data_IF_516906572209
#
_entry.id   IF_516906572209
#
_cell.length_a   1.000
_cell.length_b   1.000
_cell.length_c   1.000
_cell.angle_alpha   90.00
_cell.angle_beta   90.00
_cell.angle_gamma   90.00
#
_symmetry.space_group_name_H-M   'P 1'
#
loop_
_entity.id
_entity.type
_entity.pdbx_description
1 polymer ?
#
# COMPACT_ATOMS: atom_id res chain seq x y z
N UNK A 1 -50.16 -45.33 -32.01
CA UNK A 1 -49.41 -44.44 -32.49
C UNK A 1 -50.80 -42.90 -31.99
N UNK A 2 -50.00 -42.09 -30.65
CA UNK A 2 -50.97 -40.87 -30.99
C UNK A 2 -49.88 -39.72 -30.04
N UNK A 3 -49.90 -38.87 -30.47
CA UNK A 3 -50.02 -37.44 -30.43
C UNK A 3 -49.49 -36.62 -28.91
N UNK A 4 -48.77 -35.90 -29.14
CA UNK A 4 -49.09 -34.94 -28.07
C UNK A 4 -47.67 -33.92 -27.95
N UNK A 5 -47.49 -32.62 -28.37
CA UNK A 5 -47.84 -31.08 -28.00
C UNK A 5 -47.26 -31.50 -26.61
N UNK A 6 -47.00 -29.60 -25.83
CA UNK A 6 -46.75 -29.25 -25.07
C UNK A 6 -45.59 -29.32 -23.70
N UNK A 7 -44.44 -28.94 -24.00
CA UNK A 7 -43.80 -28.63 -22.49
C UNK A 7 -43.41 -27.00 -22.33
N UNK A 8 -44.80 -26.11 -22.53
CA UNK A 8 -44.32 -25.10 -22.47
C UNK A 8 -44.30 -25.09 -20.41
N UNK A 9 -43.72 -23.79 -19.99
CA UNK A 9 -42.68 -23.72 -18.66
C UNK A 9 -41.66 -24.80 -18.27
N UNK A 10 -40.84 -23.67 -18.16
CA UNK A 10 -39.75 -23.54 -16.78
C UNK A 10 -38.54 -23.22 -17.60
N UNK A 11 -38.66 -22.15 -18.08
CA UNK A 11 -37.55 -21.31 -18.29
C UNK A 11 -36.96 -19.95 -17.65
N UNK A 12 -37.02 -19.38 -16.53
CA UNK A 12 -37.19 -18.26 -16.15
C UNK A 12 -36.54 -17.93 -14.82
N UNK A 13 -35.21 -19.07 -14.77
CA UNK A 13 -34.59 -18.52 -13.33
C UNK A 13 -33.56 -19.05 -13.05
N UNK A 14 -32.46 -18.12 -14.34
CA UNK A 14 -31.46 -17.97 -13.72
C UNK A 14 -30.37 -17.34 -14.55
N UNK A 15 -31.06 -15.80 -14.00
CA UNK A 15 -30.62 -14.48 -14.40
C UNK A 15 -30.75 -13.87 -13.43
N UNK A 16 -30.31 -13.91 -11.93
CA UNK A 16 -30.28 -13.30 -10.66
C UNK A 16 -28.96 -13.15 -10.02
N UNK A 17 -27.99 -14.53 -9.71
CA UNK A 17 -27.00 -14.69 -8.95
C UNK A 17 -25.99 -14.00 -9.21
N UNK A 18 -25.37 -13.21 -10.31
CA UNK A 18 -24.27 -12.88 -11.03
C UNK A 18 -23.98 -11.07 -10.38
N UNK A 19 -24.75 -10.46 -9.60
CA UNK A 19 -24.72 -9.30 -10.12
C UNK A 19 -24.36 -8.83 -8.31
N UNK A 20 -24.35 -10.06 -7.56
CA UNK A 20 -24.41 -9.73 -5.60
C UNK A 20 -22.44 -9.74 -5.32
N UNK A 21 -21.75 -10.09 -5.77
CA UNK A 21 -20.35 -10.73 -5.89
C UNK A 21 -19.62 -8.95 -6.45
N UNK A 22 -19.93 -8.50 -6.90
CA UNK A 22 -19.54 -6.80 -7.43
C UNK A 22 -19.92 -6.13 -6.00
N UNK A 23 -20.98 -5.97 -5.56
CA UNK A 23 -21.28 -4.95 -4.54
C UNK A 23 -20.49 -5.00 -3.44
N UNK A 24 -20.20 -6.47 -2.86
CA UNK A 24 -19.31 -6.61 -1.71
C UNK A 24 -18.08 -6.01 -1.86
N UNK A 25 -17.18 -6.59 -2.58
CA UNK A 25 -16.12 -6.10 -2.97
C UNK A 25 -15.98 -4.14 -2.76
N UNK A 26 -16.48 -4.14 -3.17
CA UNK A 26 -16.95 -2.11 -3.45
C UNK A 26 -17.01 -1.18 -1.83
N UNK A 27 -17.57 -2.08 -1.70
CA UNK A 27 -18.46 -1.62 -0.10
C UNK A 27 -16.97 -1.88 1.09
N UNK A 28 -16.38 -3.11 1.02
CA UNK A 28 -14.93 -3.43 1.61
C UNK A 28 -14.18 -2.71 1.44
N UNK A 29 -13.79 -2.06 0.61
CA UNK A 29 -12.71 -0.91 -0.09
C UNK A 29 -12.82 0.17 0.56
N UNK A 30 -14.06 0.81 0.33
CA UNK A 30 -14.82 2.02 1.14
C UNK A 30 -13.98 2.16 2.32
N UNK A 31 -14.75 1.12 2.87
CA UNK A 31 -14.48 1.26 4.86
C UNK A 31 -12.61 1.44 4.98
N UNK A 32 -12.14 0.51 4.13
CA UNK A 32 -10.66 0.51 4.07
C UNK A 32 -10.10 1.54 4.01
N UNK A 33 -10.53 2.65 2.83
CA UNK A 33 -9.72 3.89 2.63
C UNK A 33 -9.84 4.92 3.67
N UNK A 34 -11.33 4.70 4.47
CA UNK A 34 -11.61 5.46 5.87
C UNK A 34 -10.42 5.21 6.77
N UNK A 35 -10.04 3.81 7.12
CA UNK A 35 -9.26 3.41 7.92
C UNK A 35 -7.40 3.80 8.05
N UNK A 36 -7.58 3.75 7.32
CA UNK A 36 -5.53 4.18 6.33
C UNK A 36 -5.79 6.24 6.15
N UNK A 37 -6.53 7.13 6.29
CA UNK A 37 -7.14 8.27 5.72
C UNK A 37 -6.18 9.05 6.40
N UNK A 38 -5.67 8.73 7.82
CA UNK A 38 -4.44 9.59 8.54
C UNK A 38 -3.24 9.07 8.12
N UNK A 39 -3.15 7.88 7.85
CA UNK A 39 -2.02 7.53 7.07
C UNK A 39 -1.29 8.03 5.98
N UNK A 40 -2.40 7.87 5.01
CA UNK A 40 -2.75 8.55 3.50
C UNK A 40 -2.03 10.46 3.05
N UNK A 41 -3.05 10.97 5.01
CA UNK A 41 -2.18 12.46 4.79
C UNK A 41 -1.11 12.57 5.26
N UNK A 42 -0.48 11.79 5.44
CA UNK A 42 0.89 11.80 6.04
C UNK A 42 2.25 11.45 4.86
N UNK A 43 1.71 10.79 4.19
CA UNK A 43 2.46 10.13 3.01
C UNK A 43 2.25 11.50 2.20
N UNK A 44 1.13 12.07 1.87
CA UNK A 44 0.54 13.57 1.04
C UNK A 44 1.42 14.64 1.67
N UNK A 45 1.80 14.54 2.89
CA UNK A 45 2.41 16.18 3.52
C UNK A 45 3.61 15.56 3.40
N UNK A 46 4.97 14.51 3.04
CA UNK A 46 5.89 14.34 2.88
C UNK A 46 6.13 14.52 1.25
N UNK A 47 5.13 13.90 0.42
CA UNK A 47 5.72 14.42 -1.10
C UNK A 47 5.35 15.51 -1.39
N UNK A 48 4.47 16.57 -0.37
CA UNK A 48 4.30 17.84 -0.95
C UNK A 48 5.59 18.56 0.10
N UNK A 49 6.04 18.11 0.72
CA UNK A 49 7.68 18.75 1.45
C UNK A 49 8.90 18.20 0.53
N UNK A 50 9.44 17.14 -0.16
CA UNK A 50 10.11 16.25 -0.37
C UNK A 50 9.48 16.38 -2.23
N UNK A 51 9.74 17.10 -2.96
CA UNK A 51 9.25 16.97 -4.82
C UNK A 51 10.50 16.31 -5.46
N UNK A 52 11.09 15.81 -4.73
CA UNK A 52 12.00 14.32 -5.37
C UNK A 52 11.48 12.98 -5.10
N UNK A 53 10.43 12.94 -4.30
CA UNK A 53 9.68 12.20 -3.71
C UNK A 53 8.91 11.91 -5.46
N UNK A 54 9.40 10.77 -6.05
CA UNK A 54 8.55 10.02 -7.01
C UNK A 54 7.87 9.23 -6.96
N UNK A 55 8.00 7.92 -5.86
CA UNK A 55 6.85 7.38 -5.07
C UNK A 55 7.19 7.42 -3.62
N UNK A 56 6.51 7.05 -2.94
CA UNK A 56 6.62 7.01 -1.48
C UNK A 56 5.06 6.06 -0.74
N UNK A 57 5.88 4.76 -0.45
CA UNK A 57 4.69 3.38 0.01
C UNK A 57 4.58 3.39 1.34
N UNK A 58 3.51 3.30 1.94
CA UNK A 58 3.36 2.17 3.39
C UNK A 58 3.24 1.17 3.14
N UNK A 59 3.72 -0.01 3.65
CA UNK A 59 3.55 -1.20 3.06
C UNK A 59 2.89 -2.12 4.93
N UNK A 60 2.11 -2.08 5.28
CA UNK A 60 1.65 -3.25 6.85
C UNK A 60 0.68 -4.35 6.56
N UNK A 61 0.26 -4.86 7.94
CA UNK A 61 -0.79 -6.04 7.71
C UNK A 61 -1.53 -5.75 8.29
N UNK A 62 -2.69 -5.12 7.84
CA UNK A 62 -3.83 -4.43 8.50
C UNK A 62 -4.58 -5.68 9.33
N UNK A 63 -4.94 -5.08 10.48
CA UNK A 63 -5.58 -5.81 11.70
C UNK A 63 -6.85 -6.79 11.08
N UNK A 64 -6.35 -8.21 11.44
CA UNK A 64 -7.32 -8.93 10.87
C UNK A 64 -6.91 -9.76 9.28
N UNK A 65 -6.08 -8.90 8.67
CA UNK A 65 -5.39 -9.52 7.67
C UNK A 65 -4.40 -10.69 7.87
N UNK A 66 -3.63 -11.35 6.58
CA UNK A 66 -2.94 -12.35 6.93
C UNK A 66 -1.32 -11.38 5.87
N UNK A 67 -1.68 -10.58 5.26
CA UNK A 67 -0.68 -10.24 4.07
C UNK A 67 -0.52 -9.22 4.17
N UNK A 68 0.98 -8.55 3.86
CA UNK A 68 1.08 -7.12 3.86
C UNK A 68 0.47 -6.54 2.43
N UNK A 69 0.47 -4.99 2.53
CA UNK A 69 -0.29 -4.76 0.94
C UNK A 69 0.12 -3.28 1.22
N UNK A 70 0.20 -2.28 0.35
CA UNK A 70 0.49 -1.03 0.37
C UNK A 70 -0.93 -0.02 0.83
N UNK A 71 -0.72 0.49 2.29
CA UNK A 71 -2.14 0.57 2.99
C UNK A 71 -1.75 2.53 2.89
N UNK A 72 -1.04 3.11 2.37
CA UNK A 72 -1.04 4.53 1.87
C UNK A 72 0.16 4.60 1.10
N UNK A 73 -0.26 5.45 0.00
CA UNK A 73 0.65 5.35 -1.24
C UNK A 73 0.19 6.91 -1.88
N UNK A 74 1.32 7.89 -2.33
CA UNK A 74 1.09 8.45 -3.37
C UNK A 74 0.28 8.38 -4.75
N UNK A 75 1.15 7.17 -4.95
CA UNK A 75 0.54 6.39 -6.81
C UNK A 75 -0.68 5.68 -6.13
N UNK A 76 -1.91 6.23 -6.85
CA UNK A 76 -3.56 5.82 -6.21
C UNK A 76 -3.54 4.38 -7.09
N UNK A 77 -3.23 4.08 -8.26
CA UNK A 77 -3.22 2.45 -8.70
C UNK A 77 -1.67 1.85 -7.72
N UNK A 78 -1.16 1.88 -7.04
CA UNK A 78 -0.40 0.78 -6.02
C UNK A 78 -1.49 1.12 -4.83
N UNK A 79 -2.16 1.51 -4.19
CA UNK A 79 -2.82 1.28 -3.19
C UNK A 79 -3.44 0.41 -2.77
N UNK A 80 -3.62 -0.79 -2.14
CA UNK A 80 -3.81 -2.14 -1.62
C UNK A 80 -3.25 -3.40 -2.40
N UNK A 81 -2.39 -3.12 -3.36
CA UNK A 81 -1.31 -4.00 -3.85
C UNK A 81 -0.62 -4.81 -2.71
N UNK A 82 -0.38 -6.19 -2.88
CA UNK A 82 0.71 -7.00 -2.14
C UNK A 82 1.92 -6.26 -2.07
N UNK A 83 2.49 -6.18 -0.65
CA UNK A 83 3.66 -6.09 -1.03
C UNK A 83 4.97 -6.30 -1.46
N UNK A 84 6.09 -6.48 -1.64
CA UNK A 84 7.24 -6.62 -2.50
C UNK A 84 7.87 -7.15 -1.53
N UNK A 85 8.93 -8.21 -1.73
CA UNK A 85 9.66 -8.93 -0.84
C UNK A 85 10.66 -8.45 -0.35
N UNK A 86 11.01 -6.99 -0.67
CA UNK A 86 12.13 -6.13 -0.11
C UNK A 86 11.22 -5.60 1.05
N UNK A 87 9.93 -5.59 0.87
CA UNK A 87 9.04 -4.61 2.30
C UNK A 87 8.88 -5.94 3.14
N UNK A 88 8.83 -7.26 2.67
CA UNK A 88 8.31 -8.09 3.76
C UNK A 88 9.80 -8.33 4.79
N UNK A 89 11.11 -8.14 3.73
CA UNK A 89 12.38 -8.51 4.62
C UNK A 89 12.61 -7.24 5.26
N UNK A 90 12.38 -6.08 5.06
CA UNK A 90 12.75 -5.41 5.79
C UNK A 90 11.66 -5.05 6.92
N UNK A 91 10.36 -5.44 7.39
CA UNK A 91 9.34 -5.82 8.43
C UNK A 91 10.52 -6.79 8.86
N UNK A 92 10.75 -8.09 8.59
CA UNK A 92 11.53 -8.97 9.29
C UNK A 92 12.89 -8.72 10.39
N UNK A 93 13.37 -8.21 9.30
CA UNK A 93 15.12 -8.03 9.63
C UNK A 93 15.15 -6.63 10.06
N UNK A 94 14.31 -5.94 10.10
CA UNK A 94 14.96 -4.43 10.71
C UNK A 94 15.80 -3.63 10.14
N UNK A 95 16.37 -3.82 8.96
CA UNK A 95 17.18 -3.54 7.90
C UNK A 95 17.27 -2.95 6.67
N UNK A 96 17.29 -1.80 6.23
CA UNK A 96 17.39 -0.65 5.37
C UNK A 96 17.65 -1.43 3.52
N UNK A 97 16.76 -2.17 2.83
CA UNK A 97 17.11 -2.63 2.08
C UNK A 97 17.11 -0.95 0.79
N UNK A 98 18.11 -1.27 -0.13
CA UNK A 98 18.62 -0.28 -0.83
C UNK A 98 18.60 -0.65 -2.56
N UNK A 99 17.53 -0.37 -3.64
CA UNK A 99 17.45 -0.92 -5.15
C UNK A 99 17.75 0.69 -5.59
N UNK A 100 18.26 -0.02 -7.04
CA UNK A 100 17.86 1.07 -7.96
C UNK A 100 16.99 0.19 -9.12
N UNK A 101 16.27 1.93 -9.49
CA UNK A 101 14.65 1.64 -10.52
C UNK A 101 15.03 2.55 -11.32
N UNK A 102 15.60 2.15 -12.65
CA UNK A 102 15.95 2.85 -13.71
C UNK A 102 16.88 4.43 -13.58
N UNK A 103 16.36 5.34 -13.69
CA UNK A 103 16.98 6.70 -13.09
C UNK A 103 16.49 7.13 -11.89
N UNK A 104 15.93 6.32 -10.83
CA UNK A 104 15.60 6.03 -9.65
C UNK A 104 16.15 5.34 -8.48
N UNK A 105 16.10 5.89 -7.25
CA UNK A 105 17.00 5.16 -6.08
C UNK A 105 15.78 4.69 -5.31
N UNK A 106 15.23 3.73 -5.20
CA UNK A 106 14.84 2.66 -4.12
C UNK A 106 15.06 2.46 -3.03
N UNK A 107 14.90 3.46 -1.58
CA UNK A 107 14.80 3.02 -0.14
C UNK A 107 14.32 2.71 0.76
N UNK A 108 14.80 1.15 0.97
CA UNK A 108 12.91 0.19 1.78
C UNK A 108 13.53 0.53 2.84
N UNK A 109 12.40 1.10 3.94
CA UNK A 109 13.40 1.07 5.41
C UNK A 109 12.23 0.85 6.19
N UNK A 110 12.64 0.12 7.76
CA UNK A 110 11.28 0.00 8.35
C UNK A 110 10.92 1.48 9.07
N UNK A 111 9.32 1.01 9.18
CA UNK A 111 8.16 1.80 10.48
C UNK A 111 8.79 0.98 11.41
N UNK A 112 8.80 1.60 12.63
CA UNK A 112 8.70 0.55 14.09
C UNK A 112 8.53 1.63 15.42
N UNK A 113 7.53 0.83 16.17
CA UNK A 113 7.05 1.13 17.59
C UNK A 113 7.87 1.90 17.93
N UNK A 114 7.78 2.64 19.39
CA UNK A 114 8.75 3.42 20.41
C UNK A 114 9.47 1.92 20.80
N UNK A 115 9.69 0.64 20.68
CA UNK A 115 10.31 -0.26 20.93
C UNK A 115 11.26 -0.65 20.29
N UNK A 116 10.72 -0.11 19.01
CA UNK A 116 12.03 -0.46 18.04
C UNK A 116 11.45 -1.16 17.41
N UNK A 117 10.69 -2.05 17.44
CA UNK A 117 10.05 -3.32 16.83
C UNK A 117 9.62 -2.81 14.96
N UNK A 118 10.13 -3.21 14.10
CA UNK A 118 9.06 -3.05 12.91
C UNK A 118 7.78 -3.23 13.21
N UNK A 119 7.06 -2.36 12.47
CA UNK A 119 5.69 -2.93 12.57
C UNK A 119 5.22 -2.35 11.07
N UNK A 120 5.59 -1.43 9.98
CA UNK A 120 5.68 -1.59 9.06
C UNK A 120 6.63 -1.27 7.92
N UNK A 121 6.73 -1.17 6.44
CA UNK A 121 7.79 -0.59 5.59
C UNK A 121 7.44 0.40 4.91
N UNK A 122 7.97 1.18 4.71
CA UNK A 122 8.09 2.27 3.73
C UNK A 122 8.71 2.11 2.42
N UNK A 123 8.54 2.26 1.51
CA UNK A 123 9.69 2.38 0.04
C UNK A 123 9.74 3.78 -0.26
N UNK A 124 10.96 4.32 -0.21
CA UNK A 124 11.30 5.73 -0.54
C UNK A 124 12.25 6.29 -1.50
N UNK A 125 11.35 6.00 -2.94
CA UNK A 125 11.70 6.31 -4.57
C UNK A 125 11.67 7.72 -4.72
N UNK A 126 12.93 7.95 -4.90
CA UNK A 126 13.82 9.54 -5.32
C UNK A 126 14.09 9.21 -6.54
N UNK A 127 14.16 10.43 -7.30
CA UNK A 127 14.51 10.98 -8.70
C UNK A 127 15.92 11.14 -7.88
N UNK A 128 17.27 11.09 -8.55
CA UNK A 128 17.97 11.80 -8.04
C UNK A 128 18.59 12.62 -8.83
N UNK A 129 19.00 13.98 -9.05
CA UNK A 129 19.10 15.11 -9.49
C UNK A 129 20.39 14.86 -10.62
N UNK A 130 20.70 15.05 -11.72
CA UNK A 130 21.83 15.07 -12.80
C UNK A 130 23.03 15.36 -11.82
N UNK A 131 23.86 14.05 -11.74
CA UNK A 131 25.42 14.26 -10.81
C UNK A 131 25.38 14.79 -9.66
N UNK A 132 24.15 14.39 -8.84
CA UNK A 132 24.28 13.85 -7.37
C UNK A 132 24.07 12.40 -7.38
N UNK A 133 25.22 12.44 -6.17
CA UNK A 133 25.64 10.21 -6.02
C UNK A 133 24.33 10.14 -5.11
N UNK A 134 24.28 8.49 -5.53
CA UNK A 134 23.61 7.71 -4.94
C UNK A 134 24.15 7.42 -3.33
N UNK A 135 24.89 7.75 -2.91
CA UNK A 135 24.77 7.92 -1.44
C UNK A 135 24.63 9.34 -0.77
N UNK A 136 24.26 10.06 -1.74
CA UNK A 136 23.73 11.59 -1.07
C UNK A 136 22.02 10.84 -1.38
N UNK A 137 21.59 10.39 -2.21
CA UNK A 137 20.43 9.82 -2.52
C UNK A 137 19.47 8.77 -1.26
N UNK A 138 20.69 8.11 -0.63
CA UNK A 138 20.60 7.45 0.41
C UNK A 138 20.34 7.50 1.53
N UNK A 139 21.06 8.61 1.75
CA UNK A 139 21.22 9.36 2.92
C UNK A 139 20.29 10.21 2.97
N UNK A 140 19.32 11.35 2.33
CA UNK A 140 18.22 11.78 2.09
C UNK A 140 17.28 10.90 2.46
N UNK A 141 16.85 9.37 1.26
CA UNK A 141 15.63 8.88 1.81
C UNK A 141 15.67 8.30 3.40
N UNK A 142 16.51 7.91 3.94
CA UNK A 142 16.84 7.75 5.40
C UNK A 142 16.52 8.97 6.50
N UNK A 143 16.74 9.73 6.04
CA UNK A 143 16.18 10.83 6.52
C UNK A 143 14.65 11.19 6.40
N UNK A 144 14.30 11.21 5.29
CA UNK A 144 12.83 10.78 5.28
C UNK A 144 12.00 9.71 5.74
N UNK A 145 12.70 8.98 5.83
CA UNK A 145 12.17 7.33 6.49
C UNK A 145 12.37 7.75 7.71
N UNK A 146 13.09 8.46 8.65
CA UNK A 146 12.91 8.56 9.90
C UNK A 146 12.07 10.00 10.27
N UNK A 147 12.38 10.66 9.47
CA UNK A 147 10.86 11.71 9.68
C UNK A 147 9.30 11.20 9.46
N UNK A 148 9.42 10.50 8.41
CA UNK A 148 7.85 9.43 8.45
C UNK A 148 7.43 8.35 9.47
N UNK A 149 8.50 7.85 9.94
CA UNK A 149 8.55 7.07 11.27
C UNK A 149 8.26 8.53 12.41
N UNK A 150 8.77 8.93 12.91
CA UNK A 150 8.94 9.96 13.81
C UNK A 150 7.20 10.66 13.75
N UNK A 151 6.78 11.08 12.53
CA UNK A 151 5.03 11.14 12.34
C UNK A 151 4.21 10.54 12.41
N UNK A 152 4.32 9.19 12.09
CA UNK A 152 3.47 7.98 12.26
C UNK A 152 3.28 7.57 14.01
N UNK A 153 4.95 7.88 14.67
CA UNK A 153 4.30 7.83 16.29
C UNK A 153 3.47 8.57 16.81
N UNK A 154 3.53 9.84 16.32
CA UNK A 154 3.12 10.85 16.78
C UNK A 154 1.59 11.02 16.39
N UNK A 155 0.92 10.46 15.44
CA UNK A 155 -0.26 9.82 15.66
C UNK A 155 -1.08 9.68 16.63
N UNK A 156 -2.61 9.36 16.95
CA UNK A 156 -3.33 9.17 17.94
C UNK A 156 -3.43 7.52 17.73
N UNK A 157 -3.39 6.91 16.86
CA UNK A 157 -3.25 6.07 16.06
C UNK A 157 -2.10 5.49 15.17
N UNK A 158 -1.15 5.15 15.35
CA UNK A 158 0.07 4.41 14.73
C UNK A 158 -0.73 3.53 13.12
N UNK A 159 -0.48 4.27 12.21
CA UNK A 159 -0.95 3.61 10.74
C UNK A 159 -2.55 3.50 10.71
N UNK A 160 -3.39 3.39 11.96
CA UNK A 160 -4.68 3.53 10.94
C UNK A 160 -5.35 3.63 12.52
#
# INVERSE_FOLDING_TARGET
MRVSFIKLMIINFLISFVIFLAGVTKQFWAGENECFKETQALVEKMVAKYPEIVRLTIHAVPTGEKRSRIIACNIKEKLGKPSDPEDLEVMKTNKIIVLKEDDNLDVTAPICDKAGKPIAATGITLRLKKGESEDKGIEKAKSIAKELNTAILNTKKPLW
#
